data_IF_964609078871
#
_entry.id   IF_964609078871
#
_cell.length_a   1.000
_cell.length_b   1.000
_cell.length_c   1.000
_cell.angle_alpha   90.00
_cell.angle_beta   90.00
_cell.angle_gamma   90.00
#
_symmetry.space_group_name_H-M   'P 1'
#
loop_
_entity.id
_entity.type
_entity.pdbx_description
1 polymer ?
#
# COMPACT_ATOMS: atom_id res chain seq x y z
N UNK A 1 9.62 16.53 -1.90
CA UNK A 1 10.56 14.91 -1.30
C UNK A 1 9.16 14.02 -1.39
N UNK A 2 8.20 13.74 -0.43
CA UNK A 2 7.92 13.02 0.22
C UNK A 2 6.85 11.82 -0.99
N UNK A 3 6.49 13.05 -1.87
CA UNK A 3 6.14 12.17 -3.24
C UNK A 3 6.60 11.36 -3.88
N UNK A 4 8.19 11.34 -3.73
CA UNK A 4 9.01 10.50 -4.29
C UNK A 4 9.60 9.42 -3.35
N UNK A 5 9.84 9.78 -2.58
CA UNK A 5 10.27 8.95 -1.11
C UNK A 5 9.09 7.93 -1.06
N UNK A 6 8.08 8.14 -0.48
CA UNK A 6 7.03 7.23 0.03
C UNK A 6 6.59 6.50 -0.90
N UNK A 7 6.24 6.30 -2.44
CA UNK A 7 6.50 5.18 -3.30
C UNK A 7 7.46 4.76 -3.41
N UNK A 8 9.02 5.03 -3.90
CA UNK A 8 9.88 4.27 -3.52
C UNK A 8 10.15 3.41 -2.72
N UNK A 9 9.87 3.57 -1.55
CA UNK A 9 9.90 2.84 -0.11
C UNK A 9 8.69 1.78 0.12
N UNK A 10 7.51 2.07 -1.10
CA UNK A 10 6.27 1.08 -0.81
C UNK A 10 7.27 0.12 -1.46
N UNK A 11 7.92 0.78 -2.94
CA UNK A 11 7.81 -0.67 -3.48
C UNK A 11 9.15 -1.52 -3.47
N UNK A 12 10.05 -0.58 -2.55
CA UNK A 12 11.24 -1.79 -2.09
C UNK A 12 10.83 -2.36 -1.00
N UNK A 13 9.78 -1.88 -0.11
CA UNK A 13 9.39 -2.25 0.82
C UNK A 13 8.48 -3.55 0.01
N UNK A 14 7.73 -3.87 -0.62
CA UNK A 14 6.52 -4.98 -1.21
C UNK A 14 7.77 -6.12 -2.04
N UNK A 15 8.33 -5.77 -2.96
CA UNK A 15 9.84 -5.87 -3.25
C UNK A 15 10.45 -7.05 -2.73
N UNK A 16 10.77 -5.90 -1.64
CA UNK A 16 11.90 -6.43 -0.87
C UNK A 16 11.09 -8.09 -0.09
N UNK A 17 9.57 -7.73 0.20
CA UNK A 17 9.54 -9.03 0.75
C UNK A 17 9.02 -10.29 0.43
N UNK A 18 8.70 -9.75 -0.95
CA UNK A 18 8.87 -10.86 -2.20
C UNK A 18 10.34 -12.00 -2.48
N UNK A 19 11.26 -11.02 -2.23
CA UNK A 19 12.76 -11.43 -2.54
C UNK A 19 12.97 -12.17 -0.95
N UNK A 20 12.49 -12.11 0.15
CA UNK A 20 12.73 -12.37 1.34
C UNK A 20 12.01 -13.75 1.75
N UNK A 21 11.07 -13.80 1.35
CA UNK A 21 9.86 -14.89 1.31
C UNK A 21 10.55 -15.69 0.59
N UNK A 22 10.89 -15.49 -1.27
CA UNK A 22 11.34 -16.47 -1.94
C UNK A 22 13.01 -16.60 -1.61
N UNK A 23 13.22 -16.38 -0.88
CA UNK A 23 14.84 -16.74 -0.02
C UNK A 23 14.68 -17.57 0.94
N UNK A 24 13.87 -17.59 1.82
CA UNK A 24 13.74 -18.47 2.71
C UNK A 24 12.45 -19.53 2.68
N UNK A 25 12.37 -19.77 1.40
CA UNK A 25 11.45 -20.67 1.44
C UNK A 25 11.47 -20.91 -0.32
N UNK A 26 12.41 -21.74 -0.98
CA UNK A 26 12.86 -21.65 -2.64
C UNK A 26 12.03 -22.86 -3.16
N UNK A 27 11.80 -23.70 -2.10
CA UNK A 27 10.45 -24.79 -2.93
C UNK A 27 9.18 -24.25 -2.74
N UNK A 28 9.00 -22.86 -3.09
CA UNK A 28 7.60 -22.23 -3.06
C UNK A 28 6.63 -22.65 -2.01
N UNK A 29 5.74 -21.77 -2.21
CA UNK A 29 4.32 -21.90 -0.93
C UNK A 29 3.25 -22.12 -2.03
N UNK A 30 2.71 -23.18 -1.67
CA UNK A 30 1.54 -23.72 -2.72
C UNK A 30 0.16 -22.36 -1.95
N UNK A 31 0.03 -21.50 -3.30
CA UNK A 31 -0.87 -20.56 -3.54
C UNK A 31 -1.97 -21.18 -2.74
N UNK A 32 -2.54 -20.51 -1.33
CA UNK A 32 -3.80 -20.75 -0.74
C UNK A 32 -5.20 -20.34 -1.71
N UNK A 33 -6.03 -21.15 -1.84
CA UNK A 33 -6.70 -21.03 -3.26
C UNK A 33 -7.67 -19.74 -2.65
N UNK A 34 -7.80 -19.69 -1.05
CA UNK A 34 -8.78 -18.70 -0.53
C UNK A 34 -8.23 -17.38 -0.53
N UNK A 35 -6.79 -17.12 -0.86
CA UNK A 35 -6.03 -16.15 -1.15
C UNK A 35 -6.19 -15.77 -2.22
N UNK A 36 -6.72 -16.23 -2.85
CA UNK A 36 -6.64 -15.77 -4.67
C UNK A 36 -7.93 -14.22 -5.03
N UNK A 37 -8.94 -14.45 -4.44
CA UNK A 37 -9.86 -12.43 -4.55
C UNK A 37 -9.27 -12.10 -3.29
N UNK A 38 -8.25 -12.04 -2.74
CA UNK A 38 -8.17 -10.64 -1.69
C UNK A 38 -7.44 -9.69 -2.28
N UNK A 39 -6.45 -9.86 -3.23
CA UNK A 39 -6.07 -8.82 -3.89
C UNK A 39 -6.64 -7.63 -4.62
N UNK A 40 -7.92 -8.41 -5.38
CA UNK A 40 -8.42 -7.29 -5.40
C UNK A 40 -9.53 -6.94 -4.47
N UNK A 41 -9.76 -7.72 -3.55
CA UNK A 41 -10.45 -7.07 -2.22
C UNK A 41 -10.34 -5.92 -1.40
N UNK A 42 -8.74 -6.13 -1.30
CA UNK A 42 -7.72 -5.34 -0.38
C UNK A 42 -7.06 -4.04 -1.59
N UNK A 43 -7.03 -4.15 -2.45
CA UNK A 43 -6.57 -3.03 -3.44
C UNK A 43 -8.25 -2.29 -3.87
N UNK A 44 -9.40 -2.89 -3.41
CA UNK A 44 -10.39 -2.02 -3.30
C UNK A 44 -10.56 -1.13 -2.12
N UNK A 45 -10.41 -1.92 -0.87
CA UNK A 45 -10.33 -1.69 -0.05
C UNK A 45 -9.82 -0.55 0.23
N UNK A 46 -8.17 -0.35 -0.02
CA UNK A 46 -7.34 1.27 -0.35
C UNK A 46 -7.59 1.80 -0.89
N UNK A 47 -8.18 1.29 -2.29
CA UNK A 47 -8.47 2.75 -3.33
C UNK A 47 -9.57 3.18 -2.75
N UNK A 48 -10.34 2.50 -1.62
CA UNK A 48 -12.03 3.32 -1.26
C UNK A 48 -11.48 3.84 -0.08
N UNK A 49 -10.81 3.92 0.93
CA UNK A 49 -10.39 4.23 1.82
C UNK A 49 -9.37 5.67 1.43
N UNK A 50 -8.28 5.93 0.38
CA UNK A 50 -7.67 6.66 0.10
C UNK A 50 -8.63 7.34 -0.86
N UNK A 51 -9.15 7.23 -1.28
CA UNK A 51 -10.10 7.84 -2.02
C UNK A 51 -10.75 9.17 -1.26
N UNK A 52 -11.45 7.96 0.22
CA UNK A 52 -12.13 8.72 1.41
C UNK A 52 -11.39 9.67 1.84
N UNK A 53 -9.94 9.64 2.23
CA UNK A 53 -9.57 11.05 3.05
C UNK A 53 -8.73 11.56 1.73
N UNK A 54 -8.64 11.56 0.82
CA UNK A 54 -8.07 12.35 -0.40
C UNK A 54 -9.43 13.61 -0.44
N UNK A 55 -10.55 12.61 -0.45
CA UNK A 55 -11.84 13.88 -0.67
C UNK A 55 -12.41 14.46 0.27
N UNK A 56 -12.32 13.92 1.38
CA UNK A 56 -12.38 14.67 2.70
C UNK A 56 -11.28 15.63 3.51
N UNK A 57 -10.24 15.42 3.34
CA UNK A 57 -8.73 16.38 3.32
C UNK A 57 -9.19 17.47 2.29
N UNK A 58 -9.36 17.17 0.99
CA UNK A 58 -9.58 18.22 -0.06
C UNK A 58 -11.10 19.31 0.89
N UNK A 59 -11.89 18.35 0.93
CA UNK A 59 -12.56 19.69 1.36
C UNK A 59 -12.77 20.04 2.73
N UNK A 60 -11.99 19.46 3.47
CA UNK A 60 -11.13 20.40 4.67
C UNK A 60 -10.43 21.46 4.41
N UNK A 61 -9.62 21.60 3.47
CA UNK A 61 -9.23 22.41 2.91
C UNK A 61 -10.07 23.87 2.78
N UNK A 62 -10.56 23.36 1.84
CA UNK A 62 -11.77 24.27 1.03
C UNK A 62 -12.59 24.93 1.93
N UNK A 63 -12.47 24.81 3.13
CA UNK A 63 -13.29 25.37 4.28
C UNK A 63 -12.47 26.72 4.94
N UNK A 64 -13.25 27.32 5.66
CA UNK A 64 -12.83 28.33 6.72
C UNK A 64 -12.30 28.19 7.85
N UNK A 65 -12.55 27.11 8.05
CA UNK A 65 -11.66 26.56 9.11
C UNK A 65 -11.44 25.06 8.99
N UNK A 66 -10.27 24.90 8.82
CA UNK A 66 -9.74 22.93 8.55
C UNK A 66 -9.69 22.43 9.67
N UNK A 67 -10.73 20.93 10.01
CA UNK A 67 -10.32 20.23 11.10
C UNK A 67 -9.13 19.15 10.78
N UNK A 68 -7.99 19.37 11.01
CA UNK A 68 -6.31 18.37 10.73
C UNK A 68 -7.59 17.29 11.31
N UNK A 69 -7.01 16.07 10.70
CA UNK A 69 -7.38 14.97 11.17
C UNK A 69 -6.42 14.03 11.72
N UNK A 70 -6.71 13.84 13.07
CA UNK A 70 -5.85 13.06 14.19
C UNK A 70 -5.05 12.95 13.16
N UNK A 71 -3.51 12.89 13.96
CA UNK A 71 -2.63 11.99 13.60
C UNK A 71 -2.45 10.31 13.63
N UNK A 72 -3.29 9.49 14.60
CA UNK A 72 -3.61 8.58 14.73
C UNK A 72 -4.36 7.71 13.68
N UNK A 73 -5.10 8.23 12.74
CA UNK A 73 -5.75 7.97 11.52
C UNK A 73 -4.64 7.61 10.52
N UNK A 74 -3.54 8.62 10.21
CA UNK A 74 -2.37 8.26 9.07
C UNK A 74 -1.66 7.02 9.72
N UNK A 75 -1.81 7.21 11.20
CA UNK A 75 -0.84 5.77 11.57
C UNK A 75 -1.40 4.68 11.14
N UNK A 76 -2.93 4.29 11.35
CA UNK A 76 -3.03 3.53 10.68
C UNK A 76 -3.62 3.35 9.34
N UNK A 77 -3.71 3.74 8.84
CA UNK A 77 -3.31 3.84 7.18
C UNK A 77 -1.85 3.55 6.12
N UNK A 78 -0.93 3.97 7.11
CA UNK A 78 0.20 3.32 7.22
C UNK A 78 0.44 1.67 7.41
N UNK A 79 0.19 1.47 8.61
CA UNK A 79 -0.39 0.18 9.07
C UNK A 79 -1.22 -1.07 8.19
N UNK A 80 -2.11 -0.48 7.42
CA UNK A 80 -2.77 -1.12 6.39
C UNK A 80 -2.61 -1.19 5.20
N UNK A 81 -1.50 -0.08 4.61
CA UNK A 81 -0.74 -0.44 3.71
C UNK A 81 0.58 -1.14 3.96
N UNK A 82 0.74 -0.75 4.75
CA UNK A 82 2.34 -1.98 5.11
C UNK A 82 1.62 -3.53 5.00
N UNK A 83 0.35 -3.88 5.65
CA UNK A 83 -0.51 -5.17 5.62
C UNK A 83 -0.37 -5.79 4.07
N UNK A 84 -0.85 -4.55 2.85
CA UNK A 84 -1.56 -4.67 2.30
C UNK A 84 -0.04 -4.94 1.44
N UNK A 85 1.28 -4.19 1.15
CA UNK A 85 2.11 -4.33 0.38
C UNK A 85 2.89 -5.42 0.82
N UNK A 86 2.53 -6.28 2.12
CA UNK A 86 3.24 -7.03 2.43
C UNK A 86 2.46 -8.23 1.70
N UNK A 87 1.10 -8.16 1.69
CA UNK A 87 0.29 -9.59 0.99
C UNK A 87 0.76 -10.42 -0.35
N UNK A 88 1.64 -10.06 -1.56
CA UNK A 88 1.76 -10.63 -2.41
C UNK A 88 2.95 -11.51 -1.94
N UNK A 89 3.70 -11.23 -1.12
CA UNK A 89 4.76 -11.99 -0.11
C UNK A 89 4.32 -13.22 0.57
N UNK A 90 3.50 -12.85 1.32
CA UNK A 90 2.68 -13.84 2.18
C UNK A 90 1.72 -14.81 2.02
N UNK A 91 0.81 -14.30 0.10
CA UNK A 91 0.44 -15.19 -0.43
C UNK A 91 1.17 -16.30 -1.34
N UNK A 92 2.03 -16.20 -1.22
CA UNK A 92 2.97 -17.32 -1.69
C UNK A 92 3.05 -17.39 -3.52
N UNK A 93 3.03 -15.92 -3.88
CA UNK A 93 3.11 -15.39 -5.26
C UNK A 93 4.94 -16.07 -5.69
N UNK A 94 4.60 -16.52 -7.00
CA UNK A 94 5.66 -17.27 -7.34
C UNK A 94 6.73 -16.30 -7.59
N UNK A 95 8.36 -16.59 -7.00
CA UNK A 95 9.05 -15.25 -7.72
C UNK A 95 9.65 -15.07 -9.18
N UNK A 96 9.00 -14.61 -9.83
CA UNK A 96 9.30 -14.03 -11.39
C UNK A 96 9.79 -12.89 -11.61
N UNK A 97 10.35 -12.41 -12.66
CA UNK A 97 10.83 -11.12 -13.26
C UNK A 97 9.16 -10.13 -13.27
N UNK A 98 8.00 -11.09 -13.56
CA UNK A 98 6.94 -10.70 -14.45
C UNK A 98 5.78 -9.84 -12.87
N UNK A 99 6.27 -10.89 -11.74
CA UNK A 99 5.72 -10.90 -10.31
C UNK A 99 5.91 -9.46 -9.60
N UNK A 100 7.52 -9.46 -9.71
CA UNK A 100 8.50 -8.35 -9.46
C UNK A 100 7.73 -6.79 -9.84
N UNK A 101 7.81 -6.51 -11.36
CA UNK A 101 7.14 -5.41 -12.04
C UNK A 101 5.63 -5.21 -11.71
N UNK A 102 4.82 -6.30 -11.56
CA UNK A 102 3.38 -6.44 -11.22
C UNK A 102 3.12 -5.66 -9.75
N UNK A 103 4.12 -6.52 -8.82
CA UNK A 103 3.75 -5.97 -7.29
C UNK A 103 4.49 -4.25 -7.05
N UNK A 104 5.72 -3.82 -7.78
CA UNK A 104 6.11 -3.05 -7.99
C UNK A 104 4.91 -1.70 -8.81
N UNK A 105 4.50 -1.92 -10.03
CA UNK A 105 3.23 -0.86 -10.36
C UNK A 105 2.17 -1.18 -9.35
N UNK A 106 1.53 -2.27 -8.74
CA UNK A 106 0.94 -2.24 -7.78
C UNK A 106 1.20 -1.28 -6.02
N UNK A 107 2.50 -0.91 -5.89
CA UNK A 107 3.16 -0.17 -4.50
C UNK A 107 3.29 1.02 -4.78
N UNK A 108 3.41 1.33 -6.45
CA UNK A 108 3.41 2.92 -6.44
C UNK A 108 2.23 3.81 -6.05
N UNK A 109 1.12 3.19 -6.51
CA UNK A 109 0.36 4.41 -6.10
C UNK A 109 -0.23 4.13 -4.39
N UNK A 110 0.08 3.43 -3.87
CA UNK A 110 0.03 2.92 -2.08
C UNK A 110 0.49 4.41 -1.80
N UNK A 111 2.09 4.10 -2.21
CA UNK A 111 3.02 5.20 -2.15
C UNK A 111 2.56 6.61 -2.14
N UNK A 112 2.33 6.75 -3.46
CA UNK A 112 1.81 8.22 -3.66
C UNK A 112 0.61 8.67 -2.99
N UNK A 113 -0.83 7.75 -2.66
CA UNK A 113 -1.39 8.13 -1.74
C UNK A 113 -1.06 8.63 -0.80
N UNK A 114 -0.38 7.60 0.50
CA UNK A 114 0.59 7.94 1.74
C UNK A 114 0.76 9.15 1.68
N UNK A 115 1.73 9.81 0.64
CA UNK A 115 2.25 10.96 0.22
C UNK A 115 1.50 12.18 0.43
N UNK A 116 0.27 12.24 -0.53
CA UNK A 116 -0.70 12.82 -0.67
C UNK A 116 -1.40 12.89 0.75
N UNK A 117 -1.94 11.47 1.59
CA UNK A 117 -2.22 11.63 2.42
C UNK A 117 -1.20 12.87 4.01
N UNK A 118 -0.49 12.51 3.79
CA UNK A 118 0.63 13.20 4.71
C UNK A 118 0.32 14.44 4.60
N UNK A 119 0.81 15.05 3.00
CA UNK A 119 0.83 16.24 2.42
C UNK A 119 -0.61 16.96 3.17
N UNK A 120 -1.76 16.19 3.52
CA UNK A 120 -3.05 16.85 3.57
C UNK A 120 -3.41 17.34 5.19
N UNK A 121 -2.29 16.56 5.77
CA UNK A 121 -2.33 16.83 7.53
C UNK A 121 -1.42 17.72 7.76
N UNK A 122 -0.68 18.66 6.72
CA UNK A 122 0.27 19.56 6.79
C UNK A 122 0.59 20.68 6.06
#
# INVERSE_FOLDING_TARGET
MIFIIAPVLAVLYSVGLLVLVARVRPGGVVPHAALAPVPNLLAAVVVLLSSFEVVTGWANRSTSSPLHPPLVVFVVDVAVAACLLAYPAIAGLPYSLRNRILVGMFAIPVGAVLALSWSLQH
#
